data_IF_192417221946
#
_entry.id   IF_192417221946
#
_cell.length_a   1.000
_cell.length_b   1.000
_cell.length_c   1.000
_cell.angle_alpha   90.00
_cell.angle_beta   90.00
_cell.angle_gamma   90.00
#
_symmetry.space_group_name_H-M   'P 1'
#
loop_
_entity.id
_entity.type
_entity.pdbx_description
1 polymer ?
#
# COMPACT_ATOMS: atom_id res chain seq x y z
N UNK A 1 2.85 15.46 5.81
CA UNK A 1 2.82 15.69 3.85
C UNK A 1 3.36 14.59 3.60
N UNK A 2 2.68 13.48 3.15
CA UNK A 2 3.19 11.94 2.73
C UNK A 2 3.75 12.61 1.31
N UNK A 3 5.24 12.42 0.71
CA UNK A 3 5.50 13.05 -0.54
C UNK A 3 4.86 12.17 -1.69
N UNK A 4 4.82 12.67 -2.48
CA UNK A 4 3.99 11.50 -3.48
C UNK A 4 5.37 10.92 -4.51
N UNK A 5 5.18 9.36 -4.65
CA UNK A 5 6.43 8.74 -4.89
C UNK A 5 6.12 7.69 -6.01
N UNK A 6 6.53 7.45 -6.94
CA UNK A 6 6.48 6.92 -8.09
C UNK A 6 7.64 6.24 -9.04
N UNK A 7 7.03 5.12 -9.70
CA UNK A 7 8.16 4.20 -10.57
C UNK A 7 7.31 4.17 -11.64
N UNK A 8 8.45 4.47 -13.57
CA UNK A 8 7.99 4.10 -14.55
C UNK A 8 9.19 2.87 -15.10
N UNK A 9 7.80 2.27 -15.68
CA UNK A 9 8.16 0.91 -16.63
C UNK A 9 7.91 1.43 -18.03
N UNK A 10 8.21 1.44 -19.10
CA UNK A 10 8.03 1.69 -20.60
C UNK A 10 6.53 1.79 -21.02
N UNK A 11 5.70 0.97 -20.14
CA UNK A 11 4.11 0.60 -20.71
C UNK A 11 3.56 1.12 -19.28
N UNK A 12 3.77 1.21 -18.04
CA UNK A 12 3.29 1.70 -17.38
C UNK A 12 3.79 2.51 -15.81
N UNK A 13 3.10 2.68 -14.85
CA UNK A 13 3.66 3.48 -13.88
C UNK A 13 3.21 3.44 -12.84
N UNK A 14 4.02 3.46 -11.36
CA UNK A 14 3.12 2.79 -10.24
C UNK A 14 3.29 4.14 -9.44
N UNK A 15 2.32 4.65 -8.59
CA UNK A 15 2.40 6.02 -7.72
C UNK A 15 1.90 5.43 -6.40
N UNK A 16 2.36 5.77 -5.05
CA UNK A 16 1.77 5.67 -3.78
C UNK A 16 1.74 7.16 -3.22
N UNK A 17 0.95 7.29 -2.75
CA UNK A 17 0.40 8.47 -1.38
C UNK A 17 -0.19 8.02 -0.26
N UNK A 18 -0.83 8.75 0.70
CA UNK A 18 -1.75 8.55 2.12
C UNK A 18 -2.72 7.78 1.68
N UNK A 19 -3.35 7.94 0.86
CA UNK A 19 -4.37 7.18 0.39
C UNK A 19 -4.96 5.62 0.01
N UNK A 20 -3.76 5.88 -0.88
CA UNK A 20 -3.47 4.06 -1.67
C UNK A 20 -2.23 3.87 -2.92
N UNK A 21 -2.24 3.28 -3.62
CA UNK A 21 -1.33 2.56 -4.68
C UNK A 21 -2.38 2.97 -5.73
N UNK A 22 -1.47 3.67 -7.05
CA UNK A 22 -2.52 3.66 -8.27
C UNK A 22 -1.62 3.37 -9.51
N UNK A 23 -1.83 2.23 -9.87
CA UNK A 23 -1.33 1.61 -11.28
C UNK A 23 -1.96 2.47 -12.36
N UNK A 24 -1.11 2.87 -13.29
CA UNK A 24 -2.13 3.35 -14.80
C UNK A 24 -0.78 2.90 -15.97
N UNK A 25 -1.63 2.08 -16.61
CA UNK A 25 -1.18 1.49 -17.87
C UNK A 25 -1.91 2.58 -19.04
N UNK A 26 -1.23 2.20 -20.41
CA UNK A 26 -1.68 3.05 -21.24
C UNK A 26 -3.16 3.52 -21.34
N UNK A 27 -3.74 2.63 -21.26
CA UNK A 27 -5.23 2.00 -21.44
C UNK A 27 -6.17 1.79 -20.14
N UNK A 28 -5.56 1.74 -19.13
CA UNK A 28 -6.23 1.56 -17.33
C UNK A 28 -5.35 2.13 -16.36
N UNK A 29 -6.38 2.47 -15.58
CA UNK A 29 -6.12 3.15 -14.03
C UNK A 29 -6.41 2.15 -13.27
N UNK A 30 -5.88 1.41 -12.47
CA UNK A 30 -6.16 0.37 -10.94
C UNK A 30 -5.89 1.40 -9.98
N UNK A 31 -6.42 1.93 -8.52
CA UNK A 31 -6.45 2.11 -7.53
C UNK A 31 -6.37 1.50 -6.61
N UNK A 32 -5.94 1.15 -5.02
CA UNK A 32 -6.05 -0.17 -4.12
C UNK A 32 -6.07 1.09 -2.86
N UNK A 33 -6.78 0.99 -2.22
CA UNK A 33 -6.45 1.62 -1.21
C UNK A 33 -6.09 1.11 -0.43
N UNK A 34 -5.61 1.61 0.80
CA UNK A 34 -4.50 1.12 2.09
C UNK A 34 -5.88 0.20 2.98
N UNK A 35 -6.80 0.75 2.79
CA UNK A 35 -7.77 0.05 3.84
C UNK A 35 -8.90 -0.93 3.00
N UNK A 36 -8.36 -0.99 1.84
CA UNK A 36 -9.03 -2.49 1.14
C UNK A 36 -8.01 -3.81 0.69
N UNK A 37 -6.85 -3.34 1.14
CA UNK A 37 -5.77 -4.07 0.95
C UNK A 37 -5.89 -4.74 1.80
N UNK A 38 -6.01 -6.38 1.61
CA UNK A 38 -5.74 -7.42 2.69
C UNK A 38 -3.99 -7.73 2.95
N UNK A 39 -3.49 -7.18 1.84
CA UNK A 39 -2.00 -8.08 2.32
C UNK A 39 -1.47 -7.31 1.26
N UNK A 40 -0.01 -6.63 1.43
CA UNK A 40 1.09 -6.05 0.64
C UNK A 40 2.47 -6.74 0.85
N UNK A 41 2.72 -7.12 -0.06
CA UNK A 41 4.36 -7.84 -0.02
C UNK A 41 5.75 -8.11 -0.67
N UNK A 42 6.67 -7.81 -0.39
CA UNK A 42 7.61 -8.14 -2.30
C UNK A 42 7.71 -9.63 -1.98
N UNK A 43 7.56 -9.89 -3.25
CA UNK A 43 8.77 -11.35 -3.50
C UNK A 43 9.68 -11.11 -4.74
N UNK A 44 10.43 -12.03 -4.93
CA UNK A 44 11.34 -12.28 -6.11
C UNK A 44 10.59 -13.00 -7.27
N UNK A 45 10.42 -13.01 -8.22
CA UNK A 45 9.70 -13.48 -9.11
C UNK A 45 11.20 -14.20 -10.24
N UNK A 46 10.77 -15.55 -10.20
CA UNK A 46 11.55 -16.41 -11.12
C UNK A 46 11.33 -15.97 -12.44
N UNK A 47 11.91 -14.31 -13.06
CA UNK A 47 11.91 -14.38 -14.24
C UNK A 47 12.12 -15.29 -15.49
N UNK A 48 11.95 -14.44 -17.03
CA UNK A 48 12.25 -15.55 -18.55
C UNK A 48 14.21 -14.33 -18.35
N UNK A 49 14.88 -15.76 -18.62
CA UNK A 49 15.97 -15.50 -19.01
C UNK A 49 16.86 -15.12 -17.76
N UNK A 50 16.76 -15.12 -16.49
CA UNK A 50 17.57 -14.86 -15.55
C UNK A 50 17.52 -13.74 -14.93
N UNK A 51 16.67 -12.83 -15.25
CA UNK A 51 16.25 -10.89 -14.98
C UNK A 51 15.48 -11.85 -13.72
N UNK A 52 15.87 -11.33 -12.59
CA UNK A 52 15.67 -11.47 -11.44
C UNK A 52 14.19 -10.18 -11.37
N UNK A 53 13.04 -10.37 -10.92
CA UNK A 53 11.89 -8.69 -11.03
C UNK A 53 11.69 -8.68 -9.80
N UNK A 54 11.65 -7.09 -9.15
CA UNK A 54 11.09 -7.04 -7.66
C UNK A 54 9.52 -7.36 -8.32
N UNK A 55 8.87 -8.07 -7.63
CA UNK A 55 7.59 -8.13 -7.73
C UNK A 55 6.65 -7.54 -6.13
N UNK A 56 5.80 -6.93 -6.53
CA UNK A 56 5.24 -6.36 -5.62
C UNK A 56 3.62 -6.98 -5.57
N UNK A 57 3.46 -7.79 -4.58
CA UNK A 57 1.95 -8.51 -4.53
C UNK A 57 0.84 -7.69 -3.75
N UNK A 58 -0.17 -7.47 -4.13
CA UNK A 58 -1.12 -6.70 -3.94
C UNK A 58 -2.34 -7.29 -3.62
N UNK A 59 -2.98 -7.80 -2.43
CA UNK A 59 -4.17 -8.59 -2.03
C UNK A 59 -5.02 -7.60 -1.89
N UNK A 60 -6.49 -7.42 -2.54
CA UNK A 60 -7.33 -6.63 -2.42
C UNK A 60 -8.75 -7.44 -2.60
N UNK A 61 -9.55 -7.11 -1.72
CA UNK A 61 -11.17 -7.98 -1.83
C UNK A 61 -11.03 -9.42 -2.74
N UNK A 62 -9.96 -9.98 -2.32
CA UNK A 62 -9.78 -11.50 -2.41
C UNK A 62 -9.08 -11.75 -4.03
N UNK A 63 -9.26 -10.33 -4.80
CA UNK A 63 -8.27 -11.09 -5.92
C UNK A 63 -6.38 -10.39 -5.53
N UNK A 64 -5.57 -11.27 -6.06
CA UNK A 64 -4.27 -11.16 -5.81
C UNK A 64 -3.87 -10.48 -7.19
N UNK A 65 -3.32 -9.49 -7.29
CA UNK A 65 -2.26 -8.55 -8.05
C UNK A 65 -1.00 -8.66 -7.92
N UNK A 66 -0.31 -8.14 -9.44
CA UNK A 66 1.12 -8.78 -8.93
C UNK A 66 1.63 -7.64 -10.40
N UNK A 67 2.36 -6.82 -9.59
CA UNK A 67 3.33 -5.80 -10.37
C UNK A 67 4.73 -5.78 -10.02
N UNK A 68 5.25 -6.41 -11.60
CA UNK A 68 6.60 -6.71 -11.73
C UNK A 68 7.70 -5.26 -11.79
N UNK A 69 8.34 -5.10 -11.44
CA UNK A 69 8.86 -4.10 -11.39
C UNK A 69 10.58 -4.54 -11.89
N UNK A 70 9.93 -3.62 -13.29
CA UNK A 70 11.97 -3.44 -13.62
C UNK A 70 12.88 -3.11 -12.82
N UNK A 71 14.19 -3.19 -12.79
CA UNK A 71 15.73 -2.59 -12.35
C UNK A 71 14.99 -1.22 -13.25
N UNK A 72 14.80 -0.05 -12.24
CA UNK A 72 14.40 1.65 -12.89
C UNK A 72 16.05 1.86 -13.03
N UNK A 73 16.75 1.21 -14.14
CA UNK A 73 17.70 1.83 -14.80
C UNK A 73 17.85 2.69 -16.21
N UNK A 74 17.87 4.18 -16.16
CA UNK A 74 18.66 4.56 -16.70
C UNK A 74 18.76 5.97 -15.49
N UNK A 75 18.22 6.86 -14.45
CA UNK A 75 17.71 7.91 -13.87
C UNK A 75 17.53 8.05 -12.58
N UNK A 76 17.48 6.80 -11.57
CA UNK A 76 17.36 7.36 -10.61
C UNK A 76 18.03 5.94 -9.41
N UNK A 77 18.84 6.35 -8.61
CA UNK A 77 19.78 6.16 -7.81
C UNK A 77 19.77 4.77 -6.37
N UNK A 78 17.92 4.53 -6.89
CA UNK A 78 17.22 3.81 -6.13
C UNK A 78 16.72 2.53 -6.77
N UNK A 79 17.38 1.31 -5.68
CA UNK A 79 16.73 0.15 -6.32
C UNK A 79 15.44 -0.04 -6.34
N UNK A 80 14.53 -0.89 -7.35
CA UNK A 80 13.50 -1.16 -7.29
C UNK A 80 12.73 -1.69 -5.64
N UNK A 81 13.93 -2.39 -5.11
CA UNK A 81 13.71 -3.18 -3.63
C UNK A 81 13.50 -1.84 -2.64
N UNK A 82 13.99 -0.86 -2.58
CA UNK A 82 13.72 0.13 -1.75
C UNK A 82 12.26 0.97 -2.18
N UNK A 83 11.97 1.07 -3.34
CA UNK A 83 10.58 1.35 -3.68
C UNK A 83 9.70 0.30 -3.09
N UNK A 84 9.27 -0.48 -3.25
CA UNK A 84 8.70 -1.65 -2.70
C UNK A 84 8.44 -1.64 -1.41
N UNK A 85 10.00 -1.51 -0.56
CA UNK A 85 10.22 -1.49 0.91
C UNK A 85 8.93 -0.34 1.68
N UNK A 86 8.97 1.14 0.83
CA UNK A 86 8.71 2.52 0.99
C UNK A 86 6.97 1.92 0.78
N UNK A 87 6.58 1.33 -0.28
CA UNK A 87 4.99 1.13 -0.87
C UNK A 87 4.86 0.23 0.85
N UNK A 88 5.57 -0.77 1.03
CA UNK A 88 4.71 -2.02 2.16
C UNK A 88 5.19 -1.31 3.87
N UNK A 89 6.25 -0.20 3.96
CA UNK A 89 6.37 0.37 4.81
C UNK A 89 4.67 1.81 5.33
N UNK A 90 4.54 2.29 4.53
CA UNK A 90 3.56 3.16 4.22
C UNK A 90 2.37 2.72 4.47
N UNK A 91 1.74 1.57 3.76
CA UNK A 91 0.81 0.73 4.23
C UNK A 91 0.63 -0.27 5.73
N UNK A 92 1.77 -0.51 6.41
CA UNK A 92 2.08 -1.05 7.26
C UNK A 92 1.55 0.39 8.72
N UNK A 93 2.16 1.39 8.34
CA UNK A 93 2.01 2.16 8.87
C UNK A 93 0.16 2.93 9.09
N UNK A 94 -0.19 2.86 7.78
CA UNK A 94 -2.13 3.36 7.54
C UNK A 94 -2.93 2.25 8.23
N UNK A 95 -2.24 1.32 8.07
CA UNK A 95 -3.27 0.04 9.02
C UNK A 95 -2.90 -0.12 10.12
N UNK A 96 -1.69 0.12 10.71
CA UNK A 96 -1.39 0.73 12.25
C UNK A 96 -2.13 1.44 12.73
N UNK A 97 -2.14 2.95 11.90
CA UNK A 97 -3.19 4.23 12.16
C UNK A 97 -4.62 3.51 12.51
N UNK A 98 -4.87 2.87 11.37
CA UNK A 98 -6.96 2.66 11.29
C UNK A 98 -6.94 2.00 12.43
N UNK A 99 -6.22 0.45 13.01
CA UNK A 99 -6.67 -0.14 14.15
C UNK A 99 -6.47 0.50 15.30
N UNK A 100 -5.37 1.69 15.56
CA UNK A 100 -5.34 2.55 16.68
C UNK A 100 -6.68 3.54 16.82
N UNK A 101 -6.40 4.21 15.66
CA UNK A 101 -8.05 4.56 15.36
C UNK A 101 -9.35 4.05 15.49
N UNK A 102 -9.43 2.90 15.60
CA UNK A 102 -10.47 2.16 15.59
C UNK A 102 -10.87 1.68 16.59
N UNK A 103 -9.75 1.34 17.97
CA UNK A 103 -9.48 0.73 18.92
C UNK A 103 -9.86 2.66 20.44
N UNK A 104 -9.83 3.58 19.84
CA UNK A 104 -9.67 5.00 20.25
C UNK A 104 -10.94 5.35 20.49
N UNK A 105 -11.97 5.14 18.85
CA UNK A 105 -13.24 5.25 18.75
C UNK A 105 -14.36 3.95 19.62
N UNK A 106 -13.69 3.07 19.79
CA UNK A 106 -14.38 2.58 21.06
C UNK A 106 -14.54 2.59 22.24
N UNK A 107 -13.38 3.26 22.49
CA UNK A 107 -13.27 3.64 24.56
C UNK A 107 -14.07 4.86 24.19
N UNK A 108 -13.88 5.60 23.26
CA UNK A 108 -15.18 6.65 23.32
C UNK A 108 -16.35 6.50 23.45
N UNK A 109 -16.97 5.38 22.89
CA UNK A 109 -18.32 5.08 23.09
C UNK A 109 -19.00 4.01 23.93
N UNK A 110 -17.51 3.64 24.54
CA UNK A 110 -18.18 3.12 25.59
C UNK A 110 -17.81 4.04 27.36
N UNK A 111 -17.47 4.96 27.02
CA UNK A 111 -17.19 6.14 28.25
C UNK A 111 -18.58 6.72 28.30
N UNK A 112 -19.51 7.14 27.57
CA UNK A 112 -20.53 8.07 27.50
C UNK A 112 -21.87 7.29 27.95
N UNK A 113 -22.24 6.26 28.03
CA UNK A 113 -23.34 5.38 28.40
C UNK A 113 -23.38 4.86 30.20
N UNK A 114 -22.15 5.05 30.76
CA UNK A 114 -22.16 5.27 32.30
C UNK A 114 -21.99 6.51 33.20
N UNK A 115 -22.47 7.39 32.26
CA UNK A 115 -22.72 8.86 32.56
C UNK A 115 -24.32 9.37 33.02
N UNK A 116 -25.07 8.87 32.57
CA UNK A 116 -26.87 8.98 32.56
C UNK A 116 -27.19 7.97 33.39
N UNK A 117 -26.34 7.23 34.50
CA UNK A 117 -27.33 6.05 35.30
C UNK A 117 -27.80 6.32 36.53
N UNK A 118 -26.69 7.52 37.09
CA UNK A 118 -26.61 7.81 38.35
C UNK A 118 -27.21 9.20 38.92
N UNK A 119 -28.47 9.42 38.34
CA UNK A 119 -29.00 10.65 39.29
C UNK A 119 -30.40 10.28 38.96
N UNK A 120 -31.04 9.41 40.24
CA UNK A 120 -32.00 9.16 40.27
C UNK A 120 -32.13 8.46 41.90
#
# INVERSE_FOLDING_TARGET
MLSLKWAMSGRWYLEYNEHGITCRRLFKTETYLWTDISGLYSKKSTGFLGRYHDTLVVECGGLTTEFFLPDFGLNSKKPSVEFIEGIVRTWALANRSFLVGQSLTQESCHSQETALGSLL
#
